data_IF_583666208603
#
_entry.id   IF_583666208603
#
_cell.length_a   1.000
_cell.length_b   1.000
_cell.length_c   1.000
_cell.angle_alpha   90.00
_cell.angle_beta   90.00
_cell.angle_gamma   90.00
#
_symmetry.space_group_name_H-M   'P 1'
#
loop_
_entity.id
_entity.type
_entity.pdbx_description
1 polymer ?
#
# COMPACT_ATOMS: atom_id res chain seq x y z
N UNK A 1 64.95 43.70 -15.96
CA UNK A 1 63.87 42.70 -16.39
C UNK A 1 62.45 42.84 -15.74
N UNK A 2 61.88 43.11 -16.56
CA UNK A 2 60.30 43.48 -16.23
C UNK A 2 59.84 41.73 -16.36
N UNK A 3 59.01 41.41 -15.69
CA UNK A 3 58.36 40.34 -15.68
C UNK A 3 56.73 41.08 -15.82
N UNK A 4 56.07 40.56 -16.73
CA UNK A 4 54.58 40.85 -17.17
C UNK A 4 53.95 40.33 -15.75
N UNK A 5 53.03 41.73 -15.52
CA UNK A 5 52.03 41.56 -13.96
C UNK A 5 51.36 40.16 -14.60
N UNK A 6 50.87 40.12 -15.61
CA UNK A 6 49.96 38.96 -15.62
C UNK A 6 51.03 37.28 -15.40
N UNK A 7 52.25 37.06 -15.91
CA UNK A 7 52.79 35.95 -15.60
C UNK A 7 52.64 35.51 -14.08
N UNK A 8 53.14 36.61 -12.64
CA UNK A 8 52.80 36.75 -11.42
C UNK A 8 51.15 36.80 -11.23
N UNK A 9 50.49 37.01 -11.57
CA UNK A 9 49.12 36.91 -11.73
C UNK A 9 48.82 35.46 -11.47
N UNK A 10 49.12 34.82 -12.70
CA UNK A 10 48.68 33.55 -13.12
C UNK A 10 49.72 32.65 -12.24
N UNK A 11 50.53 32.60 -11.91
CA UNK A 11 51.54 31.76 -10.64
C UNK A 11 51.20 31.85 -9.42
N UNK A 12 50.77 33.25 -9.02
CA UNK A 12 49.96 33.13 -7.55
C UNK A 12 48.31 32.80 -7.75
N UNK A 13 47.48 32.40 -8.81
CA UNK A 13 46.34 32.26 -8.68
C UNK A 13 46.74 30.20 -8.55
N UNK A 14 47.97 30.24 -9.71
CA UNK A 14 47.72 28.42 -9.51
C UNK A 14 48.04 27.82 -8.05
N UNK A 15 49.13 28.86 -7.13
CA UNK A 15 49.85 28.53 -6.03
C UNK A 15 48.63 28.36 -4.96
N UNK A 16 47.75 29.74 -5.01
CA UNK A 16 46.51 29.19 -4.20
C UNK A 16 45.25 28.12 -4.35
N UNK A 17 45.43 27.56 -5.83
CA UNK A 17 45.09 26.33 -5.90
C UNK A 17 45.33 25.23 -5.17
N UNK A 18 46.81 25.04 -4.78
CA UNK A 18 47.67 24.23 -4.20
C UNK A 18 47.41 24.38 -2.65
N UNK A 19 46.99 25.22 -2.09
CA UNK A 19 46.88 25.63 -0.72
C UNK A 19 45.18 25.71 -0.23
N UNK A 20 44.23 24.74 -1.40
CA UNK A 20 43.22 25.32 -1.37
C UNK A 20 42.82 23.93 0.23
N UNK A 21 42.55 23.78 1.37
CA UNK A 21 42.03 22.41 2.11
C UNK A 21 41.05 21.63 1.36
N UNK A 22 41.57 20.98 0.89
CA UNK A 22 40.71 19.62 0.28
C UNK A 22 39.86 18.97 1.22
N UNK A 23 38.90 19.76 1.53
CA UNK A 23 37.83 19.10 2.37
C UNK A 23 37.66 17.64 1.86
N UNK A 24 38.30 17.06 2.73
CA UNK A 24 38.10 15.40 2.94
C UNK A 24 36.75 15.29 3.46
N UNK A 25 35.38 14.88 2.63
CA UNK A 25 33.83 14.62 3.05
C UNK A 25 35.01 12.96 3.73
N UNK A 26 34.52 12.84 4.84
CA UNK A 26 34.61 11.52 5.48
C UNK A 26 33.17 10.43 5.05
N UNK A 27 33.76 9.27 4.81
CA UNK A 27 32.82 8.47 4.28
C UNK A 27 33.70 7.04 5.19
N UNK A 28 32.61 6.68 6.08
CA UNK A 28 33.44 5.62 7.49
C UNK A 28 33.22 4.47 6.95
N UNK A 29 31.88 4.06 5.83
CA UNK A 29 31.66 3.22 5.64
C UNK A 29 32.32 2.40 4.21
N UNK A 30 32.64 3.79 3.42
CA UNK A 30 32.65 3.29 2.07
C UNK A 30 32.26 3.26 0.93
N UNK A 31 31.34 3.79 1.16
CA UNK A 31 29.66 3.94 0.27
C UNK A 31 29.73 4.61 -1.19
N UNK A 32 30.55 5.46 -0.94
CA UNK A 32 30.75 6.57 -1.82
C UNK A 32 29.51 7.85 -1.49
N UNK A 33 28.87 7.83 -0.52
CA UNK A 33 28.43 8.79 -0.11
C UNK A 33 29.02 9.51 1.67
N UNK A 34 29.07 10.73 1.49
CA UNK A 34 29.69 11.71 2.47
C UNK A 34 28.94 11.42 3.99
N UNK A 35 29.60 10.97 4.75
CA UNK A 35 28.82 11.06 6.64
C UNK A 35 28.47 11.93 7.04
N UNK A 36 28.26 13.64 6.14
CA UNK A 36 27.56 14.52 6.21
C UNK A 36 25.92 14.93 5.83
N UNK A 37 26.14 13.86 5.02
CA UNK A 37 24.75 13.52 3.98
C UNK A 37 24.41 12.37 3.83
N UNK A 38 25.13 11.13 4.46
CA UNK A 38 24.65 9.91 4.48
C UNK A 38 23.73 9.85 6.07
N UNK A 39 22.40 9.20 5.64
CA UNK A 39 21.69 9.08 6.56
C UNK A 39 22.31 7.62 7.47
N UNK A 40 23.16 6.57 6.78
CA UNK A 40 23.74 5.70 7.38
C UNK A 40 25.04 5.68 7.50
N UNK A 41 25.60 6.77 8.37
CA UNK A 41 27.39 6.92 8.36
C UNK A 41 28.20 5.44 8.70
N UNK A 42 27.98 4.04 9.10
CA UNK A 42 28.46 3.36 9.27
C UNK A 42 28.27 1.66 8.98
N UNK A 43 26.87 2.09 7.76
CA UNK A 43 26.39 0.89 7.27
C UNK A 43 26.34 0.84 5.79
N UNK A 44 27.50 0.63 5.18
CA UNK A 44 27.70 0.74 3.74
C UNK A 44 25.91 0.21 2.98
N UNK A 45 25.51 1.62 1.91
CA UNK A 45 24.32 1.20 1.43
C UNK A 45 24.61 1.89 0.26
N UNK A 46 23.45 1.84 -0.55
CA UNK A 46 22.83 3.44 -1.58
C UNK A 46 21.96 3.11 -1.68
N UNK A 47 20.84 3.06 -0.83
CA UNK A 47 19.18 3.58 -0.88
C UNK A 47 19.27 5.19 -1.31
N UNK A 48 18.66 5.85 -1.38
CA UNK A 48 18.19 7.01 -2.09
C UNK A 48 16.77 7.76 -2.12
N UNK A 49 15.47 6.81 -1.75
CA UNK A 49 14.23 7.27 -1.84
C UNK A 49 13.90 8.10 -0.61
N UNK A 50 14.17 7.29 0.81
CA UNK A 50 13.82 7.74 2.15
C UNK A 50 14.73 7.82 3.22
N UNK A 51 16.10 7.15 2.55
CA UNK A 51 17.10 7.83 3.44
C UNK A 51 18.34 7.44 2.16
N UNK A 52 19.59 8.51 2.43
CA UNK A 52 20.81 8.51 1.48
C UNK A 52 21.79 7.57 1.70
N UNK A 53 22.12 6.55 1.30
CA UNK A 53 23.37 5.89 1.77
C UNK A 53 23.22 5.03 3.18
N UNK A 54 21.91 4.63 2.97
CA UNK A 54 21.57 3.29 3.68
C UNK A 54 21.83 1.78 3.37
N UNK A 55 21.84 0.86 3.74
CA UNK A 55 21.72 -0.39 2.91
C UNK A 55 20.08 -0.39 2.30
N UNK A 56 20.56 -1.02 1.33
CA UNK A 56 19.24 -1.12 0.38
C UNK A 56 19.50 -2.77 -0.30
N UNK A 57 18.88 -3.54 0.08
CA UNK A 57 18.90 -5.50 -0.60
C UNK A 57 18.37 -5.65 -1.78
N UNK A 58 17.39 -4.97 -1.97
CA UNK A 58 16.71 -5.36 -2.95
C UNK A 58 16.82 -4.73 -4.50
N UNK A 59 17.54 -3.24 -3.58
CA UNK A 59 17.73 -2.56 -5.64
C UNK A 59 17.22 -1.45 -5.30
N UNK A 60 15.46 -1.19 -4.74
CA UNK A 60 14.46 -0.50 -5.05
C UNK A 60 14.63 1.17 -4.81
N UNK A 61 15.59 1.58 -3.93
CA UNK A 61 15.86 2.48 -3.77
C UNK A 61 15.66 2.99 -2.21
N UNK A 62 14.50 2.09 -1.50
CA UNK A 62 14.40 2.45 -0.13
C UNK A 62 15.22 1.68 0.98
N UNK A 63 15.30 2.23 1.81
CA UNK A 63 16.32 1.23 2.60
C UNK A 63 15.68 0.54 3.04
N UNK A 64 16.50 -0.91 3.81
CA UNK A 64 16.61 -1.37 4.37
C UNK A 64 15.60 -1.50 5.60
N UNK A 65 15.55 -0.46 6.56
CA UNK A 65 15.01 0.30 7.43
C UNK A 65 13.18 0.02 7.30
N UNK A 66 13.16 1.05 6.65
CA UNK A 66 11.59 1.52 6.25
C UNK A 66 11.30 0.97 4.73
N UNK A 67 12.03 0.11 4.10
CA UNK A 67 10.85 -0.93 3.41
C UNK A 67 10.12 -2.32 4.03
N UNK A 68 9.17 -2.04 3.35
CA UNK A 68 8.89 -3.04 3.61
C UNK A 68 8.76 -4.05 2.93
N UNK A 69 10.02 -4.26 1.99
CA UNK A 69 10.04 -5.15 0.70
C UNK A 69 11.13 -5.90 0.62
N UNK A 70 11.89 -5.53 1.75
CA UNK A 70 13.54 -6.13 1.99
C UNK A 70 13.89 -7.49 2.20
N UNK A 71 13.38 -8.43 2.57
CA UNK A 71 13.94 -9.76 2.53
C UNK A 71 13.07 -11.19 2.36
N UNK A 72 13.02 -12.04 1.59
CA UNK A 72 13.16 -13.18 2.14
C UNK A 72 11.95 -14.35 3.33
N UNK A 73 11.51 -13.60 4.20
CA UNK A 73 10.29 -13.95 5.13
C UNK A 73 8.76 -12.93 5.21
N UNK A 74 8.65 -12.39 3.74
CA UNK A 74 7.33 -11.97 4.04
C UNK A 74 7.01 -11.08 4.98
N UNK A 75 8.14 -10.08 5.33
CA UNK A 75 7.73 -8.97 6.06
C UNK A 75 6.33 -7.71 5.95
N UNK A 76 5.27 -8.67 6.32
CA UNK A 76 4.11 -7.44 6.09
C UNK A 76 4.46 -6.41 7.60
N UNK A 77 5.18 -5.34 7.26
CA UNK A 77 4.94 -4.23 8.26
C UNK A 77 3.18 -3.84 7.97
N UNK A 78 2.77 -3.89 9.35
CA UNK A 78 1.81 -3.38 9.52
C UNK A 78 1.38 -1.87 9.58
N UNK A 79 0.91 -1.48 7.47
CA UNK A 79 1.26 -0.27 7.22
C UNK A 79 -0.09 0.16 8.45
N UNK A 80 -1.54 -0.34 8.17
CA UNK A 80 -2.53 0.22 8.76
C UNK A 80 -3.34 -0.67 9.47
N UNK A 81 -3.74 -0.06 10.29
CA UNK A 81 -5.14 -1.36 11.46
C UNK A 81 -6.51 -1.05 11.79
N UNK A 82 -7.35 -1.52 10.89
CA UNK A 82 -9.03 -1.15 11.65
C UNK A 82 -9.52 -2.03 12.12
N UNK A 83 -10.16 -2.10 13.57
CA UNK A 83 -10.29 -2.42 14.93
C UNK A 83 -11.90 -2.55 13.92
N UNK A 84 -12.63 -3.89 14.18
CA UNK A 84 -13.61 -4.42 14.10
C UNK A 84 -13.63 -5.64 14.96
N UNK A 85 -15.30 -5.47 15.30
CA UNK A 85 -15.82 -6.37 16.60
C UNK A 85 -16.44 -7.77 15.75
N UNK A 86 -16.43 -7.99 14.37
CA UNK A 86 -16.93 -9.11 14.03
C UNK A 86 -16.29 -9.39 13.13
N UNK A 87 -16.51 -11.06 12.68
CA UNK A 87 -15.54 -11.77 11.68
C UNK A 87 -15.89 -11.23 10.27
N UNK A 88 -14.54 -11.38 9.29
CA UNK A 88 -14.25 -10.43 7.95
C UNK A 88 -14.44 -12.04 6.97
N UNK A 89 -14.91 -11.85 5.77
CA UNK A 89 -14.62 -12.92 4.82
C UNK A 89 -13.76 -12.39 3.67
N UNK A 90 -14.48 -11.12 3.86
CA UNK A 90 -13.99 -10.77 2.13
C UNK A 90 -13.36 -9.37 2.56
N UNK A 91 -12.48 -9.04 1.84
CA UNK A 91 -11.96 -7.57 1.77
C UNK A 91 -11.40 -6.87 0.19
N UNK A 92 -11.46 -6.29 -0.42
CA UNK A 92 -11.37 -6.08 -1.72
C UNK A 92 -11.21 -4.70 -2.29
N UNK A 93 -10.61 -3.96 -2.65
CA UNK A 93 -9.90 -2.89 -3.30
C UNK A 93 -10.75 -2.75 -4.33
N UNK A 94 -11.54 -1.73 -4.76
CA UNK A 94 -12.12 -1.37 -5.91
C UNK A 94 -11.08 -0.99 -7.19
N UNK A 95 -10.97 -1.05 -7.82
CA UNK A 95 -10.12 -1.03 -9.12
C UNK A 95 -8.97 0.29 -8.90
N UNK A 96 -9.62 1.19 -8.59
CA UNK A 96 -8.45 2.54 -8.34
C UNK A 96 -7.95 2.39 -6.93
N UNK A 97 -8.51 2.11 -6.17
CA UNK A 97 -7.69 1.63 -4.71
C UNK A 97 -8.54 2.75 -3.86
N UNK A 98 -9.49 3.50 -4.68
CA UNK A 98 -9.95 4.60 -3.64
C UNK A 98 -10.87 4.42 -2.48
N UNK A 99 -11.20 2.99 -2.62
CA UNK A 99 -12.22 2.35 -1.73
C UNK A 99 -12.01 1.28 -1.52
N UNK A 100 -12.57 -0.14 -0.09
CA UNK A 100 -11.91 -1.12 -0.53
C UNK A 100 -13.53 -1.52 0.35
N UNK A 101 -14.11 -2.99 -0.20
CA UNK A 101 -15.25 -3.28 0.40
C UNK A 101 -15.04 -4.63 1.54
N UNK A 102 -15.81 -4.71 2.04
CA UNK A 102 -15.66 -5.59 3.59
C UNK A 102 -17.05 -6.50 3.13
N UNK A 103 -17.04 -7.83 3.93
CA UNK A 103 -18.09 -8.67 4.22
C UNK A 103 -18.00 -8.65 5.29
N UNK A 104 -18.88 -8.69 6.11
CA UNK A 104 -19.03 -9.13 8.19
C UNK A 104 -20.36 -9.69 8.14
N UNK A 105 -19.97 -10.94 9.35
CA UNK A 105 -22.04 -11.02 9.76
C UNK A 105 -21.46 -10.87 10.90
N UNK A 106 -22.69 -10.24 11.33
CA UNK A 106 -23.07 -10.07 12.86
C UNK A 106 -23.84 -10.89 13.47
N UNK A 107 -23.54 -11.44 14.92
CA UNK A 107 -24.68 -12.16 15.30
C UNK A 107 -24.20 -13.31 15.91
N UNK A 108 -24.63 -14.49 16.46
CA UNK A 108 -24.11 -16.04 16.83
C UNK A 108 -25.20 -17.12 15.88
N UNK A 109 -24.68 -18.01 16.17
CA UNK A 109 -25.24 -19.78 15.55
C UNK A 109 -26.38 -19.94 15.58
N UNK A 110 -26.35 -19.68 14.28
CA UNK A 110 -28.18 -19.93 13.62
C UNK A 110 -29.08 -18.41 13.68
N UNK A 111 -28.29 -17.16 14.09
CA UNK A 111 -29.18 -15.62 14.07
C UNK A 111 -27.99 -14.67 13.84
N UNK A 112 -27.84 -14.74 12.13
CA UNK A 112 -27.04 -14.06 11.67
C UNK A 112 -27.69 -12.81 10.76
N UNK A 113 -26.87 -11.90 10.75
CA UNK A 113 -27.08 -10.69 9.53
C UNK A 113 -25.70 -10.44 9.26
N UNK A 114 -25.44 -11.09 7.65
CA UNK A 114 -24.70 -10.47 7.02
C UNK A 114 -24.76 -8.97 6.44
N UNK A 115 -23.38 -8.62 6.31
CA UNK A 115 -22.96 -7.50 5.79
C UNK A 115 -22.28 -7.00 4.51
N UNK A 116 -22.78 -6.07 3.79
CA UNK A 116 -21.95 -5.36 2.72
C UNK A 116 -21.45 -4.13 2.93
N UNK A 117 -20.22 -3.85 3.43
CA UNK A 117 -19.70 -2.51 4.21
C UNK A 117 -18.91 -2.13 2.98
N UNK A 118 -18.92 -0.84 1.81
CA UNK A 118 -17.82 0.73 1.26
C UNK A 118 -17.45 1.28 2.08
N UNK A 119 -16.12 1.54 2.08
CA UNK A 119 -15.28 2.26 2.84
C UNK A 119 -14.03 3.61 1.93
N UNK A 120 -14.04 4.36 2.61
CA UNK A 120 -13.16 5.12 2.36
C UNK A 120 -11.85 4.97 2.52
N UNK A 121 -11.06 4.33 1.17
CA UNK A 121 -9.73 4.51 1.59
C UNK A 121 -8.80 4.95 3.15
N UNK A 122 -8.73 6.54 1.75
CA UNK A 122 -8.15 7.06 2.67
C UNK A 122 -8.15 8.00 4.32
N UNK A 123 -10.38 7.98 4.14
CA UNK A 123 -10.62 8.47 5.36
C UNK A 123 -10.81 7.25 6.22
N UNK A 124 -10.99 6.21 5.77
CA UNK A 124 -10.84 4.46 7.01
C UNK A 124 -12.56 4.93 7.27
N UNK A 125 -12.96 5.24 6.84
CA UNK A 125 -15.00 5.64 7.73
C UNK A 125 -15.76 4.93 6.47
N UNK A 126 -16.36 3.94 7.02
CA UNK A 126 -17.81 3.66 6.57
C UNK A 126 -18.41 4.71 5.64
N UNK A 127 -18.60 4.36 4.42
CA UNK A 127 -19.57 5.27 3.57
C UNK A 127 -20.69 4.83 3.10
N UNK A 128 -20.89 3.36 3.01
CA UNK A 128 -22.30 2.34 2.58
C UNK A 128 -22.14 1.17 3.28
N UNK A 129 -23.72 1.10 3.98
CA UNK A 129 -23.58 -0.69 4.31
C UNK A 129 -24.45 -1.15 3.37
N UNK A 130 -25.13 -2.45 2.94
CA UNK A 130 -26.34 -2.71 2.96
C UNK A 130 -26.15 -3.80 4.15
N UNK A 131 -27.64 -4.59 4.55
CA UNK A 131 -27.53 -6.03 5.60
C UNK A 131 -28.37 -6.91 4.72
N UNK A 132 -28.19 -7.77 4.95
CA UNK A 132 -28.79 -9.08 4.92
C UNK A 132 -29.33 -9.82 5.66
N UNK A 133 -29.92 -9.27 6.44
CA UNK A 133 -31.19 -9.95 7.54
C UNK A 133 -31.30 -11.32 7.81
N UNK A 134 -30.36 -12.13 8.63
CA UNK A 134 -30.56 -13.60 8.87
C UNK A 134 -30.11 -14.50 7.92
N UNK A 135 -29.13 -13.62 7.16
CA UNK A 135 -28.09 -14.91 6.09
C UNK A 135 -26.95 -14.21 6.46
N UNK A 136 -25.94 -15.10 6.14
CA UNK A 136 -24.60 -14.96 5.48
C UNK A 136 -23.81 -14.46 4.61
N UNK A 137 -23.21 -13.36 4.30
CA UNK A 137 -22.63 -13.25 2.80
C UNK A 137 -21.47 -14.12 2.74
N UNK A 138 -21.60 -14.80 1.30
CA UNK A 138 -20.03 -16.37 1.38
C UNK A 138 -19.12 -15.36 0.89
N UNK A 139 -19.61 -14.44 -0.47
CA UNK A 139 -18.80 -13.66 -1.10
C UNK A 139 -19.07 -12.32 -1.72
N UNK A 140 -18.08 -11.36 -1.66
CA UNK A 140 -18.53 -10.33 -2.62
C UNK A 140 -17.56 -9.84 -3.65
N UNK A 141 -18.08 -8.94 -4.37
CA UNK A 141 -16.69 -8.19 -5.68
C UNK A 141 -17.46 -6.88 -6.19
N UNK A 142 -16.04 -6.19 -6.85
CA UNK A 142 -16.65 -4.78 -7.66
C UNK A 142 -16.84 -5.25 -9.46
N UNK A 143 -17.24 -4.53 -9.63
CA UNK A 143 -17.37 -4.64 -11.20
C UNK A 143 -16.16 -3.79 -11.25
N UNK A 144 -15.17 -4.32 -12.90
CA UNK A 144 -14.19 -3.91 -12.82
C UNK A 144 -14.21 -2.19 -13.16
N UNK A 145 -14.98 -1.86 -13.78
CA UNK A 145 -15.39 -0.12 -13.55
C UNK A 145 -15.93 0.39 -12.49
N UNK A 146 -16.54 -0.35 -11.65
CA UNK A 146 -16.04 0.49 -10.09
C UNK A 146 -17.71 0.52 -9.81
N UNK A 147 -18.72 0.58 -10.78
CA UNK A 147 -20.00 1.25 -10.98
C UNK A 147 -21.02 -0.04 -9.74
N UNK A 148 -20.68 -1.16 -9.56
CA UNK A 148 -21.34 -2.03 -9.28
C UNK A 148 -20.34 -2.80 -8.13
N UNK A 149 -21.30 -3.57 -7.27
CA UNK A 149 -20.44 -4.48 -5.74
C UNK A 149 -21.78 -5.73 -6.29
N UNK A 150 -21.77 -6.88 -6.21
CA UNK A 150 -22.21 -8.15 -6.04
C UNK A 150 -22.17 -8.67 -4.49
N UNK A 151 -22.73 -9.85 -4.07
CA UNK A 151 -22.89 -10.58 -2.73
C UNK A 151 -23.62 -11.42 -2.68
N UNK A 152 -23.21 -12.73 -2.68
CA UNK A 152 -23.76 -13.78 -2.50
C UNK A 152 -23.76 -14.13 -1.17
N UNK A 153 -25.31 -15.17 -0.82
CA UNK A 153 -25.50 -15.05 0.38
C UNK A 153 -26.06 -16.59 1.01
N UNK A 154 -26.04 -17.14 2.16
CA UNK A 154 -26.20 -18.36 2.31
C UNK A 154 -27.74 -19.27 2.11
N UNK A 155 -28.09 -18.21 2.00
CA UNK A 155 -29.50 -19.03 1.09
C UNK A 155 -29.95 -18.84 -0.50
N UNK A 156 -29.34 -18.91 -1.38
CA UNK A 156 -29.20 -18.72 -2.16
C UNK A 156 -29.41 -17.99 -3.69
N UNK A 157 -29.37 -16.80 -2.96
CA UNK A 157 -29.43 -15.84 -3.78
C UNK A 157 -28.17 -14.78 -4.19
N UNK A 158 -27.84 -14.16 -5.35
CA UNK A 158 -27.10 -13.55 -5.71
C UNK A 158 -27.68 -11.97 -5.54
N UNK A 159 -26.78 -10.61 -5.34
CA UNK A 159 -27.54 -9.67 -5.04
C UNK A 159 -26.23 -8.22 -5.90
N UNK A 160 -26.97 -7.59 -6.56
CA UNK A 160 -25.90 -6.72 -7.18
C UNK A 160 -26.58 -5.64 -7.06
N UNK A 161 -26.01 -4.35 -6.70
CA UNK A 161 -25.99 -2.70 -6.35
C UNK A 161 -24.99 -1.87 -6.98
N UNK A 162 -25.87 -0.79 -6.94
CA UNK A 162 -24.74 0.15 -7.22
C UNK A 162 -23.86 0.85 -6.38
N UNK A 163 -22.71 0.82 -6.32
CA UNK A 163 -21.69 1.17 -5.43
C UNK A 163 -21.90 2.56 -5.26
N UNK A 164 -22.20 3.82 -5.80
CA UNK A 164 -22.29 5.11 -4.89
C UNK A 164 -23.37 5.25 -4.18
N UNK A 165 -24.63 4.23 -4.03
CA UNK A 165 -25.71 4.64 -3.43
C UNK A 165 -26.14 3.37 -2.98
N UNK A 166 -25.99 2.42 -3.02
CA UNK A 166 -26.20 0.74 -2.92
C UNK A 166 -28.04 0.26 -3.04
N UNK A 167 -28.39 1.26 -4.01
CA UNK A 167 -29.64 1.04 -4.81
C UNK A 167 -29.51 -0.39 -5.33
N UNK A 168 -30.76 -1.41 -5.27
CA UNK A 168 -30.45 -2.76 -5.72
C UNK A 168 -30.48 -2.41 -7.41
N UNK A 169 -29.26 -3.04 -7.93
CA UNK A 169 -29.70 -3.31 -9.49
C UNK A 169 -30.48 -4.44 -10.04
N UNK A 170 -30.35 -5.88 -9.46
CA UNK A 170 -31.04 -6.85 -9.47
C UNK A 170 -30.75 -7.89 -8.59
N UNK A 171 -31.39 -8.68 -8.52
CA UNK A 171 -31.39 -10.38 -7.79
C UNK A 171 -31.23 -11.25 -8.32
N UNK A 172 -30.92 -12.52 -8.38
CA UNK A 172 -31.21 -13.49 -8.66
C UNK A 172 -30.74 -14.90 -7.87
N UNK A 173 -32.01 -15.65 -7.94
CA UNK A 173 -31.78 -16.78 -7.14
C UNK A 173 -30.85 -17.67 -8.31
N UNK A 174 -29.84 -18.62 -7.01
CA UNK A 174 -28.65 -19.37 -7.49
C UNK A 174 -29.16 -20.78 -6.91
N UNK A 175 -30.21 -21.12 -6.44
CA UNK A 175 -30.11 -22.57 -6.05
C UNK A 175 -30.40 -23.48 -7.12
N UNK A 176 -29.94 -24.35 -7.35
CA UNK A 176 -30.15 -25.52 -7.99
C UNK A 176 -30.33 -26.99 -7.44
N UNK A 177 -30.91 -27.24 -6.08
CA UNK A 177 -31.17 -27.77 -5.13
C UNK A 177 -31.03 -28.23 -3.49
N UNK A 178 -31.52 -28.96 -3.11
CA UNK A 178 -31.26 -28.65 -1.49
C UNK A 178 -29.67 -28.99 -1.29
N UNK A 179 -29.25 -28.16 -0.07
CA UNK A 179 -27.93 -28.27 0.51
C UNK A 179 -26.88 -27.90 -0.53
N UNK A 180 -26.85 -27.13 -1.71
CA UNK A 180 -25.64 -26.31 -2.01
C UNK A 180 -25.78 -25.00 -1.38
N UNK A 181 -24.79 -24.13 -2.18
CA UNK A 181 -24.94 -22.65 -1.37
C UNK A 181 -23.68 -22.18 -2.15
N UNK A 182 -24.08 -21.01 -2.96
CA UNK A 182 -23.48 -20.34 -3.76
C UNK A 182 -21.90 -19.83 -2.85
N UNK A 183 -20.59 -19.80 -3.41
CA UNK A 183 -19.61 -20.16 -2.68
C UNK A 183 -18.95 -18.67 -2.76
N UNK A 184 -18.67 -18.22 -4.55
CA UNK A 184 -17.95 -17.67 -4.84
C UNK A 184 -19.01 -16.42 -6.14
N UNK A 185 -18.55 -15.26 -6.32
CA UNK A 185 -19.20 -14.37 -6.83
C UNK A 185 -17.52 -13.53 -7.67
N UNK A 186 -17.78 -13.52 -9.51
CA UNK A 186 -16.81 -12.47 -9.45
C UNK A 186 -17.42 -11.96 -10.53
N UNK A 187 -16.99 -10.43 -11.15
CA UNK A 187 -17.39 -10.11 -11.90
C UNK A 187 -15.96 -10.12 -13.57
N UNK A 188 -17.00 -10.12 -14.75
CA UNK A 188 -15.79 -10.72 -15.39
C UNK A 188 -15.23 -9.13 -16.01
#
# INVERSE_FOLDING_TARGET
>A
MNLRPHAIMISLTMILVLFSPMATAFDTDGDGVDDSVDDCPVAYGNSTVDRDGCPDRDGDGTSDINDPWVIQAGGFLEDNRQSMSDDQYVSLFNFDGSKYLTTEDTGGWGSSNGWLRIWDTTSKTNVKSVEFSGNFVHDADWSPDGMFVAAITDNDELFVYYSSNVTPLFSVSTDVGSGDQPNEVAFS
#
